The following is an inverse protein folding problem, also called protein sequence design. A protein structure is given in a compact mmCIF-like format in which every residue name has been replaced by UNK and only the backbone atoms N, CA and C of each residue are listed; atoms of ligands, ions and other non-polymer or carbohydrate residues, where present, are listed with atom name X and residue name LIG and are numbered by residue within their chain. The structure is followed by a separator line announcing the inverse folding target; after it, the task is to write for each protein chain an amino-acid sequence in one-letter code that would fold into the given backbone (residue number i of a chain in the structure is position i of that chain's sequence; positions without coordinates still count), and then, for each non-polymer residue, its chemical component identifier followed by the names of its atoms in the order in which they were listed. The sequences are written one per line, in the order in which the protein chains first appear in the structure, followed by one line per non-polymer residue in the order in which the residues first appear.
data_IF_271322592739
#
_entry.id   IF_271322592739
#
_cell.length_a   1.000
_cell.length_b   1.000
_cell.length_c   1.000
_cell.angle_alpha   90.00
_cell.angle_beta   90.00
_cell.angle_gamma   90.00
#
_symmetry.space_group_name_H-M   'P 1'
#
loop_
_entity.id
_entity.type
_entity.pdbx_description
1 polymer ?
#
# COMPACT_ATOMS: atom_id res chain seq x y z
N UNK A 1 -9.75 6.96 56.25
CA UNK A 1 -10.73 6.73 55.38
C UNK A 1 -10.19 6.05 54.20
N UNK A 2 -10.71 5.01 52.85
CA UNK A 2 -10.71 3.81 52.77
C UNK A 2 -11.19 4.69 51.53
N UNK A 3 -10.00 4.36 50.37
CA UNK A 3 -10.57 4.58 49.22
C UNK A 3 -11.18 3.26 48.33
N UNK A 4 -12.06 3.32 48.25
CA UNK A 4 -12.88 2.18 47.94
C UNK A 4 -12.76 2.21 46.22
N UNK A 5 -11.83 1.81 45.74
CA UNK A 5 -11.45 2.02 44.47
C UNK A 5 -13.16 1.10 43.79
N UNK A 6 -13.89 2.14 42.71
CA UNK A 6 -15.49 1.73 42.88
C UNK A 6 -14.97 0.95 41.39
N UNK A 7 -14.02 0.54 40.98
CA UNK A 7 -13.83 -0.22 39.08
C UNK A 7 -13.12 -1.64 39.45
N UNK A 8 -13.69 -2.43 40.54
CA UNK A 8 -13.22 -3.96 41.27
C UNK A 8 -13.04 -4.71 39.50
N UNK A 9 -14.15 -4.16 38.67
CA UNK A 9 -14.42 -5.66 38.22
C UNK A 9 -14.92 -4.74 36.64
N UNK A 10 -13.77 -3.83 36.00
CA UNK A 10 -13.87 -3.53 34.80
C UNK A 10 -13.94 -4.80 33.51
N UNK A 11 -14.73 -5.12 32.54
CA UNK A 11 -13.70 -5.80 31.91
C UNK A 11 -13.39 -5.42 30.70
N UNK A 12 -12.28 -5.59 30.15
CA UNK A 12 -11.78 -5.20 28.63
C UNK A 12 -11.60 -5.80 27.49
N UNK A 13 -11.83 -5.46 26.44
CA UNK A 13 -11.50 -5.73 24.92
C UNK A 13 -9.90 -7.10 25.35
N UNK A 14 -10.31 -8.00 24.59
CA UNK A 14 -9.01 -8.83 24.48
C UNK A 14 -8.01 -8.23 23.52
N UNK A 15 -8.67 -7.77 22.09
CA UNK A 15 -8.47 -6.79 21.15
C UNK A 15 -7.83 -5.66 21.22
N UNK A 16 -8.49 -4.31 21.86
CA UNK A 16 -8.03 -3.11 21.68
C UNK A 16 -8.28 -2.55 22.97
N UNK A 17 -8.84 -3.28 24.41
CA UNK A 17 -8.01 -3.13 25.55
C UNK A 17 -9.39 -1.56 26.09
N UNK A 18 -10.48 -1.66 25.01
CA UNK A 18 -11.82 -0.77 25.61
C UNK A 18 -12.16 -1.25 27.15
N UNK A 19 -12.35 -0.58 27.55
CA UNK A 19 -13.57 -0.87 28.99
C UNK A 19 -14.73 -1.30 27.93
N UNK A 20 -15.04 -2.60 28.44
CA UNK A 20 -16.57 -3.52 28.69
C UNK A 20 -17.41 -3.04 29.19
N UNK A 21 -18.62 -2.85 29.21
CA UNK A 21 -19.92 -2.79 30.28
C UNK A 21 -20.51 -4.14 30.25
N UNK A 22 -20.31 -4.08 31.78
CA UNK A 22 -20.63 -5.35 32.60
C UNK A 22 -22.09 -6.40 31.84
N UNK A 23 -22.54 -5.80 31.16
CA UNK A 23 -23.84 -6.28 30.67
C UNK A 23 -23.22 -6.52 29.38
N UNK A 24 -22.44 -6.98 28.96
CA UNK A 24 -21.77 -7.18 27.44
C UNK A 24 -20.83 -8.77 27.61
N UNK A 25 -21.80 -9.76 27.40
CA UNK A 25 -21.78 -11.36 27.84
C UNK A 25 -20.42 -11.79 26.83
N UNK A 26 -19.77 -10.58 25.49
CA UNK A 26 -18.54 -11.26 25.02
C UNK A 26 -17.52 -10.59 25.59
N UNK A 27 -16.18 -11.65 24.70
CA UNK A 27 -15.10 -11.00 25.52
C UNK A 27 -14.56 -9.87 24.51
N UNK A 28 -15.44 -9.41 23.62
CA UNK A 28 -15.00 -8.22 22.17
C UNK A 28 -15.44 -7.45 22.52
N UNK A 29 -15.89 -6.20 22.30
CA UNK A 29 -16.42 -4.88 21.62
C UNK A 29 -16.91 -5.52 20.66
N UNK A 30 -18.13 -4.87 20.47
CA UNK A 30 -19.10 -4.40 19.11
C UNK A 30 -17.87 -4.13 18.04
N UNK A 31 -17.07 -2.59 18.20
CA UNK A 31 -16.40 -2.18 17.11
C UNK A 31 -15.00 -3.54 16.67
N UNK A 32 -14.48 -4.38 17.66
CA UNK A 32 -13.55 -5.64 17.62
C UNK A 32 -13.90 -6.75 16.37
N UNK A 33 -15.64 -6.87 17.00
CA UNK A 33 -16.27 -8.09 16.14
C UNK A 33 -16.65 -7.30 14.81
N UNK A 34 -16.91 -6.02 14.95
CA UNK A 34 -17.21 -5.84 13.48
C UNK A 34 -16.26 -5.47 12.34
N UNK A 35 -14.76 -5.15 13.17
CA UNK A 35 -13.37 -5.33 12.00
C UNK A 35 -13.11 -6.84 12.27
N UNK A 36 -13.45 -8.16 13.20
CA UNK A 36 -13.40 -9.11 12.50
C UNK A 36 -13.83 -9.96 11.42
N UNK A 37 -15.61 -9.27 11.32
CA UNK A 37 -16.45 -9.68 10.14
C UNK A 37 -15.88 -9.31 9.03
N UNK A 38 -15.31 -7.97 8.90
CA UNK A 38 -14.87 -7.12 7.68
C UNK A 38 -13.36 -7.50 7.24
N UNK A 39 -12.32 -8.43 8.09
CA UNK A 39 -11.21 -9.08 7.85
C UNK A 39 -11.46 -10.47 7.28
N UNK A 40 -12.71 -10.63 7.49
CA UNK A 40 -13.20 -12.18 7.42
C UNK A 40 -13.65 -12.08 5.72
N UNK A 41 -14.62 -10.86 5.87
CA UNK A 41 -15.29 -10.50 4.37
C UNK A 41 -14.07 -10.33 3.22
N UNK A 42 -13.15 -9.44 3.95
CA UNK A 42 -12.12 -9.52 3.10
C UNK A 42 -11.00 -10.63 2.30
N UNK A 43 -10.58 -11.08 3.20
CA UNK A 43 -9.85 -12.74 3.00
C UNK A 43 -10.99 -13.24 1.88
N UNK A 44 -12.69 -13.31 2.10
CA UNK A 44 -13.18 -14.19 1.44
C UNK A 44 -13.25 -14.01 -0.08
N UNK A 45 -13.18 -12.11 -0.53
CA UNK A 45 -13.47 -11.74 -1.54
C UNK A 45 -12.02 -11.47 -2.26
N UNK A 46 -10.78 -11.40 -1.65
CA UNK A 46 -9.45 -11.88 -1.99
C UNK A 46 -9.11 -13.25 -2.55
N UNK A 47 -9.90 -14.26 -1.69
CA UNK A 47 -9.77 -15.88 -1.78
C UNK A 47 -10.28 -15.84 -3.08
N UNK A 48 -11.65 -15.90 -3.19
CA UNK A 48 -12.75 -16.16 -4.18
C UNK A 48 -13.18 -15.15 -5.00
N UNK A 49 -13.66 -15.13 -6.38
CA UNK A 49 -14.18 -14.25 -7.59
C UNK A 49 -15.58 -14.33 -6.97
N UNK A 50 -16.38 -13.82 -6.22
CA UNK A 50 -17.69 -13.92 -5.09
C UNK A 50 -17.84 -12.67 -5.48
N UNK A 51 -19.38 -12.26 -5.96
CA UNK A 51 -20.65 -11.04 -5.93
C UNK A 51 -21.08 -10.52 -4.75
N UNK A 52 -21.51 -8.99 -4.36
CA UNK A 52 -21.03 -8.57 -3.29
C UNK A 52 -22.97 -9.52 -2.82
N UNK A 53 -23.55 -9.98 -3.24
CA UNK A 53 -24.67 -10.71 -3.14
C UNK A 53 -24.52 -12.12 -2.02
N UNK A 54 -23.32 -12.97 -2.93
CA UNK A 54 -22.83 -14.33 -1.96
C UNK A 54 -22.06 -14.03 -1.14
N UNK A 55 -21.11 -13.04 -0.88
CA UNK A 55 -20.79 -11.94 0.64
C UNK A 55 -21.48 -11.95 1.72
N UNK A 56 -22.91 -11.61 0.86
CA UNK A 56 -23.94 -10.83 1.98
C UNK A 56 -24.74 -11.96 2.76
N UNK A 57 -25.20 -13.38 1.88
CA UNK A 57 -25.80 -14.38 2.15
C UNK A 57 -24.77 -14.92 3.20
N UNK A 58 -23.17 -15.06 2.68
CA UNK A 58 -22.70 -16.00 3.53
C UNK A 58 -22.67 -15.97 4.65
N UNK A 59 -22.29 -14.32 4.97
CA UNK A 59 -22.02 -13.54 6.27
C UNK A 59 -23.04 -13.29 6.73
N UNK A 60 -24.37 -12.97 6.60
CA UNK A 60 -26.03 -12.84 6.91
C UNK A 60 -25.90 -11.09 6.99
N UNK A 61 -25.14 -10.40 6.38
CA UNK A 61 -24.88 -8.93 6.45
C UNK A 61 -25.65 -8.37 5.27
N UNK A 62 -25.75 -7.14 5.27
CA UNK A 62 -26.89 -6.09 4.28
C UNK A 62 -26.17 -5.95 3.30
N UNK A 63 -26.26 -6.32 2.05
CA UNK A 63 -25.53 -5.77 0.71
C UNK A 63 -25.10 -4.39 0.75
N UNK A 64 -25.93 -3.35 1.46
CA UNK A 64 -25.53 -1.94 1.38
C UNK A 64 -23.83 -1.85 2.02
N UNK A 65 -23.94 -2.56 3.06
CA UNK A 65 -23.05 -2.62 3.80
C UNK A 65 -21.29 -3.02 3.04
N UNK A 66 -21.25 -4.00 2.57
CA UNK A 66 -21.05 -4.71 1.59
C UNK A 66 -20.13 -3.06 0.39
N UNK A 67 -21.42 -3.08 -0.18
CA UNK A 67 -21.10 -1.87 -1.30
C UNK A 67 -20.26 -0.77 -0.63
N UNK A 68 -21.19 -0.27 0.29
CA UNK A 68 -20.06 1.07 1.46
C UNK A 68 -18.59 0.96 1.47
N UNK A 69 -18.36 -0.37 1.86
CA UNK A 69 -16.82 -0.72 2.17
C UNK A 69 -16.42 -0.77 0.33
N UNK A 70 -16.61 -1.53 -0.37
CA UNK A 70 -16.36 -1.45 -2.00
C UNK A 70 -16.10 0.56 -2.09
N UNK A 71 -17.21 1.19 -2.02
CA UNK A 71 -17.16 2.57 -2.02
C UNK A 71 -16.34 3.13 -1.93
N UNK A 72 -16.16 2.87 -0.10
CA UNK A 72 -15.27 3.69 0.57
C UNK A 72 -13.71 2.92 -0.15
N UNK A 73 -13.31 2.04 -0.60
CA UNK A 73 -11.80 2.03 -1.41
C UNK A 73 -11.10 1.21 0.10
N UNK A 74 -11.81 0.29 0.73
CA UNK A 74 -11.46 -0.35 2.06
C UNK A 74 -11.21 -1.73 1.35
N UNK A 75 -12.44 -2.24 0.41
CA UNK A 75 -12.12 -3.34 -0.23
C UNK A 75 -11.92 -3.70 -1.52
N UNK A 76 -11.01 -3.91 -1.86
CA UNK A 76 -10.71 -4.20 -3.44
C UNK A 76 -10.66 -5.60 -4.26
N UNK A 77 -11.74 -5.64 -4.68
CA UNK A 77 -11.67 -6.92 -5.89
C UNK A 77 -10.35 -7.07 -6.15
N UNK A 78 -10.29 -8.73 -6.31
CA UNK A 78 -9.41 -9.22 -7.55
C UNK A 78 -9.05 -8.24 -8.93
N UNK A 79 -8.36 -7.07 -8.81
CA UNK A 79 -8.22 -6.94 -10.62
C UNK A 79 -7.55 -8.20 -11.25
N UNK A 80 -9.06 -8.49 -12.34
CA UNK A 80 -8.82 -9.69 -12.90
C UNK A 80 -7.58 -9.13 -14.46
N UNK A 81 -6.72 -9.51 -14.02
CA UNK A 81 -5.74 -9.61 -14.89
C UNK A 81 -5.67 -7.96 -15.85
N UNK A 82 -6.47 -7.05 -15.54
CA UNK A 82 -6.15 -6.00 -16.33
C UNK A 82 -5.38 -4.94 -15.71
N UNK A 83 -4.25 -5.52 -14.65
CA UNK A 83 -3.15 -4.73 -15.24
C UNK A 83 -2.59 -5.24 -16.69
N UNK A 84 -3.31 -4.24 -18.06
CA UNK A 84 -2.70 -3.47 -18.82
C UNK A 84 -1.84 -3.34 -18.72
N UNK A 85 -0.50 -4.70 -18.96
CA UNK A 85 1.03 -4.75 -19.31
C UNK A 85 0.60 -4.48 -20.78
N UNK A 86 0.46 -3.07 -21.14
CA UNK A 86 0.58 -2.41 -22.14
C UNK A 86 2.25 -2.62 -22.70
N UNK A 87 2.39 -4.12 -22.89
CA UNK A 87 3.43 -4.04 -24.12
C UNK A 87 4.73 -3.13 -23.68
N UNK A 88 5.45 -3.64 -22.49
CA UNK A 88 6.48 -3.36 -22.09
C UNK A 88 7.69 -3.86 -22.92
N UNK A 89 7.24 -3.58 -24.44
CA UNK A 89 8.62 -4.27 -25.46
C UNK A 89 9.37 -2.78 -25.93
N UNK A 90 10.76 -3.16 -25.98
CA UNK A 90 11.69 -2.59 -26.53
C UNK A 90 11.17 -1.69 -27.69
N UNK A 91 10.83 -0.42 -28.03
CA UNK A 91 10.93 0.28 -29.38
C UNK A 91 11.75 -0.16 -30.57
N UNK A 92 12.97 -0.43 -29.98
CA UNK A 92 14.02 -0.96 -31.12
C UNK A 92 13.90 -2.61 -32.05
N UNK A 93 13.90 -3.46 -30.63
CA UNK A 93 13.76 -4.74 -30.86
C UNK A 93 12.63 -5.56 -30.46
N UNK A 94 11.74 -5.34 -29.76
CA UNK A 94 10.52 -5.94 -29.41
C UNK A 94 10.72 -6.86 -28.20
N UNK A 95 11.87 -6.64 -27.67
CA UNK A 95 12.45 -7.58 -26.33
C UNK A 95 11.03 -7.50 -25.27
N UNK A 96 10.87 -7.78 -24.11
CA UNK A 96 10.04 -7.68 -22.92
C UNK A 96 11.16 -6.81 -22.33
N UNK A 97 10.76 -5.72 -21.81
CA UNK A 97 10.85 -4.83 -20.67
C UNK A 97 10.59 -4.39 -19.60
N UNK A 98 11.36 -4.51 -18.51
CA UNK A 98 10.74 -4.37 -16.83
C UNK A 98 10.43 -3.13 -16.95
N UNK A 99 11.16 -1.91 -17.13
CA UNK A 99 10.75 -0.37 -17.05
C UNK A 99 11.55 0.24 -18.43
N UNK A 100 10.98 1.46 -18.43
CA UNK A 100 11.24 2.08 -19.66
C UNK A 100 11.24 1.73 -20.97
N UNK A 101 11.47 2.44 -22.33
CA UNK A 101 11.31 2.47 -23.76
C UNK A 101 12.14 1.03 -24.53
N UNK A 102 13.40 1.09 -24.03
CA UNK A 102 14.30 0.40 -24.44
C UNK A 102 14.72 -0.87 -23.33
N UNK A 103 15.41 -1.92 -23.85
CA UNK A 103 16.07 -2.84 -23.30
C UNK A 103 17.32 -2.67 -23.07
N UNK A 104 17.95 -3.59 -21.73
CA UNK A 104 19.38 -3.13 -21.51
C UNK A 104 20.49 -3.37 -22.64
N UNK A 105 20.13 -3.74 -23.33
CA UNK A 105 20.97 -4.14 -24.56
C UNK A 105 20.76 -2.93 -25.40
N UNK A 106 19.79 -2.14 -25.80
CA UNK A 106 19.52 -1.87 -27.26
C UNK A 106 20.12 0.13 -25.96
N UNK A 107 19.54 -0.31 -24.77
CA UNK A 107 19.92 0.92 -24.34
C UNK A 107 21.84 1.36 -24.23
N UNK A 108 22.39 0.34 -24.14
CA UNK A 108 23.55 0.33 -24.18
C UNK A 108 24.41 0.52 -25.35
N UNK A 109 23.90 0.02 -26.24
CA UNK A 109 24.40 0.60 -27.61
C UNK A 109 23.82 1.81 -28.17
N UNK A 110 22.91 2.12 -27.57
CA UNK A 110 22.72 3.48 -27.91
C UNK A 110 23.51 4.88 -26.86
N UNK A 111 23.98 4.41 -25.81
CA UNK A 111 25.29 5.00 -25.33
C UNK A 111 26.43 5.04 -26.29
N UNK A 112 26.78 3.61 -25.66
CA UNK A 112 27.78 3.60 -26.93
C UNK A 112 28.06 4.40 -27.94
N UNK A 113 27.32 4.42 -29.22
CA UNK A 113 27.14 5.11 -30.43
C UNK A 113 27.21 6.61 -30.28
N UNK A 114 26.84 7.25 -28.54
CA UNK A 114 26.97 8.65 -28.11
C UNK A 114 28.43 8.67 -27.41
N UNK A 115 28.92 7.79 -27.11
CA UNK A 115 30.84 8.25 -27.06
C UNK A 115 31.33 8.35 -28.25
N UNK A 116 30.90 8.10 -29.27
CA UNK A 116 31.79 8.43 -30.33
C UNK A 116 31.66 10.01 -30.75
N UNK A 117 30.70 11.13 -30.43
CA UNK A 117 30.88 12.22 -31.02
C UNK A 117 30.50 13.27 -29.35
N UNK A 118 31.44 13.79 -28.78
CA UNK A 118 31.53 14.73 -27.16
C UNK A 118 32.37 14.25 -26.55
N UNK A 119 33.30 15.23 -27.20
CA UNK A 119 34.51 16.14 -26.17
C UNK A 119 35.29 14.98 -25.81
N UNK A 120 37.02 15.34 -26.27
CA UNK A 120 37.88 14.53 -25.19
C UNK A 120 37.66 15.28 -23.97
N UNK A 121 37.49 14.44 -23.00
CA UNK A 121 37.88 14.48 -21.68
C UNK A 121 39.55 14.61 -21.60
N UNK A 122 40.05 15.92 -21.74
CA UNK A 122 41.53 16.10 -21.64
C UNK A 122 41.85 15.66 -19.93
N UNK A 123 42.37 14.54 -19.59
CA UNK A 123 42.78 13.98 -18.38
C UNK A 123 43.84 15.25 -17.71
N UNK A 124 43.08 16.23 -16.85
CA UNK A 124 43.81 16.66 -16.31
C UNK A 124 43.70 16.01 -14.31
N UNK A 125 44.55 15.79 -13.72
CA UNK A 125 44.86 15.27 -12.23
C UNK A 125 44.55 16.00 -11.19
N UNK A 126 43.93 15.63 -10.16
CA UNK A 126 43.55 16.74 -9.12
C UNK A 126 43.74 17.97 -9.19
N UNK A 127 42.39 18.74 -8.50
CA UNK A 127 42.70 19.47 -7.34
C UNK A 127 41.38 19.80 -6.99
N UNK A 128 41.08 19.43 -5.33
CA UNK A 128 39.86 20.07 -4.45
C UNK A 128 38.68 20.16 -4.62
N UNK A 129 37.79 19.19 -4.44
CA UNK A 129 36.69 18.91 -3.86
C UNK A 129 35.64 20.30 -3.25
N UNK A 130 35.20 21.75 -3.90
CA UNK A 130 34.95 22.97 -3.29
C UNK A 130 33.56 22.82 -3.86
N UNK A 131 32.54 21.98 -2.55
CA UNK A 131 31.05 22.05 -2.79
C UNK A 131 30.48 23.30 -2.42
N UNK A 132 29.85 24.06 -3.27
CA UNK A 132 29.41 25.74 -2.99
C UNK A 132 28.26 25.18 -2.41
N UNK A 133 28.40 25.71 -0.81
CA UNK A 133 27.44 26.06 -0.09
C UNK A 133 27.04 27.22 -0.72
N UNK A 134 25.48 27.36 -0.44
CA UNK A 134 24.07 28.90 -0.64
C UNK A 134 24.59 28.98 0.83
N UNK A 135 25.40 29.95 0.55
CA UNK A 135 24.76 31.18 1.92
C UNK A 135 23.48 31.24 1.87
N UNK A 136 22.71 31.53 3.01
CA UNK A 136 21.17 31.75 3.07
C UNK A 136 21.15 33.49 3.96
N UNK A 137 21.25 34.25 3.63
CA UNK A 137 21.63 35.38 4.19
C UNK A 137 20.85 35.92 5.71
N UNK A 138 21.28 35.87 7.04
CA UNK A 138 20.64 36.18 8.04
C UNK A 138 19.83 37.37 7.84
N UNK A 139 18.81 36.94 8.45
CA UNK A 139 17.53 38.27 9.35
C UNK A 139 17.66 38.74 10.18
N UNK A 140 18.32 40.01 10.52
CA UNK A 140 17.87 40.48 12.03
C UNK A 140 16.86 41.59 11.44
#
# INVERSE_FOLDING_TARGET
MEEKTLFHNARYCKDCGTILLDSYTRDLCSNCEAQRIFDEVRDYIRSQDVNEYDVAKHFDIPVGMVQQWIKEGRIQYKERGEKTIMNAFCQRCGAKVTFGTLCQKCLKEMNDQRKGYGVKAVSTEEENGKLRFLENVTEK
#
